data_IF_162333397200
#
_entry.id   IF_162333397200
#
_cell.length_a   1.000
_cell.length_b   1.000
_cell.length_c   1.000
_cell.angle_alpha   90.00
_cell.angle_beta   90.00
_cell.angle_gamma   90.00
#
_symmetry.space_group_name_H-M   'P 1'
#
loop_
_entity.id
_entity.type
_entity.pdbx_description
1 polymer ?
#
# COMPACT_ATOMS: atom_id res chain seq x y z
N UNK A 1 -36.07 -1.94 21.85
CA UNK A 1 -34.78 -3.14 22.43
C UNK A 1 -34.78 -4.36 21.48
N UNK A 2 -33.77 -4.10 20.77
CA UNK A 2 -33.71 -5.35 19.86
C UNK A 2 -33.04 -6.52 20.74
N UNK A 3 -33.81 -8.07 20.51
CA UNK A 3 -33.53 -8.73 21.28
C UNK A 3 -31.89 -9.16 21.42
N UNK A 4 -31.11 -9.51 22.30
CA UNK A 4 -29.49 -9.65 22.35
C UNK A 4 -29.39 -10.45 20.94
N UNK A 5 -30.01 -11.79 21.12
CA UNK A 5 -29.21 -12.92 20.12
C UNK A 5 -29.70 -12.52 18.66
N UNK A 6 -30.83 -11.29 18.43
CA UNK A 6 -30.93 -10.47 16.80
C UNK A 6 -29.66 -9.41 17.25
N UNK A 7 -29.15 -8.99 18.29
CA UNK A 7 -27.98 -8.14 18.05
C UNK A 7 -26.88 -8.70 17.69
N UNK A 8 -26.51 -9.64 18.06
CA UNK A 8 -25.27 -10.60 17.90
C UNK A 8 -25.55 -11.09 16.20
N UNK A 9 -26.92 -11.53 15.54
CA UNK A 9 -27.01 -11.70 14.23
C UNK A 9 -26.84 -10.54 13.95
N UNK A 10 -27.48 -9.46 13.76
CA UNK A 10 -27.15 -8.01 13.17
C UNK A 10 -25.24 -8.14 13.21
N UNK A 11 -24.76 -8.12 14.49
CA UNK A 11 -23.54 -8.06 14.01
C UNK A 11 -22.18 -9.20 13.43
N UNK A 12 -22.67 -10.59 13.29
CA UNK A 12 -22.40 -11.92 12.68
C UNK A 12 -22.83 -10.99 11.13
N UNK A 13 -23.51 -10.68 10.83
CA UNK A 13 -23.85 -10.08 9.37
C UNK A 13 -23.26 -8.70 8.77
N UNK A 14 -23.67 -7.93 9.90
CA UNK A 14 -22.40 -6.71 10.00
C UNK A 14 -20.85 -7.33 9.41
N UNK A 15 -20.26 -8.01 10.00
CA UNK A 15 -18.99 -8.59 9.91
C UNK A 15 -19.15 -9.36 8.30
N UNK A 16 -20.09 -10.33 8.12
CA UNK A 16 -20.10 -10.95 6.59
C UNK A 16 -20.39 -10.17 5.30
N UNK A 17 -20.96 -8.84 5.69
CA UNK A 17 -20.43 -7.58 4.77
C UNK A 17 -18.93 -7.55 4.34
N UNK A 18 -18.66 -8.56 3.35
CA UNK A 18 -17.76 -8.96 2.84
C UNK A 18 -16.79 -7.54 2.91
N UNK A 19 -15.69 -8.03 3.52
CA UNK A 19 -14.79 -7.02 3.59
C UNK A 19 -13.69 -6.42 2.75
N UNK A 20 -14.56 -4.88 2.12
CA UNK A 20 -13.52 -4.54 0.55
C UNK A 20 -12.53 -4.97 0.45
N UNK A 21 -11.88 -4.77 -0.67
CA UNK A 21 -10.54 -4.94 -1.47
C UNK A 21 -9.90 -4.24 -1.81
N UNK A 22 -8.72 -3.85 -2.33
CA UNK A 22 -8.15 -2.66 -3.18
C UNK A 22 -7.75 -4.04 -3.83
N UNK A 23 -8.20 -3.85 -5.46
CA UNK A 23 -7.65 -4.45 -6.90
C UNK A 23 -6.28 -4.31 -6.91
N UNK A 24 -5.65 -5.47 -7.78
CA UNK A 24 -4.79 -5.67 -8.26
C UNK A 24 -3.77 -4.46 -9.17
N UNK A 25 -5.41 -3.47 -9.76
CA UNK A 25 -4.83 -2.58 -10.95
C UNK A 25 -4.81 -0.93 -9.72
N UNK A 26 -5.86 -1.15 -8.57
CA UNK A 26 -5.70 0.37 -7.56
C UNK A 26 -4.01 -0.09 -7.29
N UNK A 27 -3.99 -1.31 -6.49
CA UNK A 27 -2.22 -1.13 -6.50
C UNK A 27 -1.33 -1.13 -7.06
N UNK A 28 -1.15 -0.94 -8.32
CA UNK A 28 -0.62 -0.68 -9.05
C UNK A 28 -0.24 0.34 -9.39
N UNK A 29 -1.37 1.00 -9.58
CA UNK A 29 -1.25 2.48 -10.57
C UNK A 29 -1.11 3.57 -9.07
N UNK A 30 -1.59 2.73 -7.54
CA UNK A 30 -1.51 3.82 -6.66
C UNK A 30 -0.20 3.76 -6.03
N UNK A 31 0.35 2.59 -6.25
CA UNK A 31 2.10 2.07 -5.66
C UNK A 31 2.79 2.86 -6.73
N UNK A 32 3.05 2.96 -8.23
CA UNK A 32 3.10 3.60 -9.17
C UNK A 32 3.66 5.00 -8.69
N UNK A 33 2.62 5.69 -8.53
CA UNK A 33 2.11 7.33 -8.65
C UNK A 33 2.48 7.82 -7.26
N UNK A 34 2.63 6.63 -6.41
CA UNK A 34 2.81 7.78 -4.89
C UNK A 34 3.78 6.46 -3.77
N UNK A 35 4.20 5.66 -4.65
CA UNK A 35 5.71 4.74 -3.74
C UNK A 35 5.51 3.95 -2.98
N UNK A 36 6.26 3.26 -2.32
CA UNK A 36 6.03 1.85 -1.53
C UNK A 36 5.17 1.70 -0.43
N UNK A 37 5.20 3.07 0.14
CA UNK A 37 4.55 3.41 1.46
C UNK A 37 3.05 3.18 1.14
N UNK A 38 2.52 3.51 -0.02
CA UNK A 38 1.12 3.29 -0.88
C UNK A 38 0.89 2.17 -0.96
N UNK A 39 1.81 1.56 -1.11
CA UNK A 39 1.87 -0.13 -1.81
C UNK A 39 1.46 -0.85 -0.63
N UNK A 40 2.16 -0.84 0.73
CA UNK A 40 2.18 -1.08 1.84
C UNK A 40 0.67 -0.77 2.37
N UNK A 41 0.42 -0.03 2.51
CA UNK A 41 -0.80 0.41 2.53
C UNK A 41 -1.62 -0.17 2.18
N UNK A 42 -2.31 -0.14 1.11
CA UNK A 42 -3.35 -0.98 0.16
C UNK A 42 -3.44 -2.68 0.58
N UNK A 43 -2.15 -3.17 0.36
CA UNK A 43 -1.69 -4.50 0.56
C UNK A 43 -2.22 -4.81 1.57
N UNK A 44 -1.83 -4.06 2.93
CA UNK A 44 -1.79 -4.19 4.29
C UNK A 44 -3.77 -4.64 4.26
N UNK A 45 -4.38 -3.48 3.60
CA UNK A 45 -5.67 -3.36 4.11
C UNK A 45 -6.67 -4.72 3.27
N UNK A 46 -5.86 -5.27 2.35
CA UNK A 46 -6.32 -6.53 1.82
C UNK A 46 -5.63 -7.64 2.87
N UNK A 47 -5.10 -7.86 3.13
CA UNK A 47 -4.96 -8.70 4.34
C UNK A 47 -5.70 -9.00 5.72
N UNK A 48 -5.93 -7.50 5.90
CA UNK A 48 -6.87 -7.60 7.17
C UNK A 48 -8.33 -7.70 6.40
N UNK A 49 -8.56 -7.55 5.40
CA UNK A 49 -9.98 -7.96 4.22
C UNK A 49 -10.07 -9.52 4.47
N UNK A 50 -9.08 -10.36 4.39
CA UNK A 50 -8.90 -11.73 4.17
C UNK A 50 -8.40 -12.27 5.54
N UNK A 51 -8.35 -11.61 6.72
CA UNK A 51 -8.26 -12.16 8.27
C UNK A 51 -6.94 -12.38 8.61
N UNK A 52 -6.05 -12.04 7.34
CA UNK A 52 -4.40 -12.41 7.60
C UNK A 52 -3.78 -10.98 8.24
N UNK A 53 -4.10 -11.08 9.63
CA UNK A 53 -3.25 -9.78 10.51
C UNK A 53 -2.47 -10.03 10.51
N UNK A 54 -1.65 -11.16 10.92
CA UNK A 54 -0.13 -11.40 11.10
C UNK A 54 0.65 -11.01 10.10
N UNK A 55 -0.26 -10.79 8.98
CA UNK A 55 0.84 -10.42 7.44
C UNK A 55 0.87 -9.03 7.85
N UNK A 56 0.11 -8.02 8.22
CA UNK A 56 0.20 -6.72 7.96
C UNK A 56 1.21 -6.19 8.62
N UNK A 57 1.97 -6.52 9.38
CA UNK A 57 3.05 -6.09 9.83
C UNK A 57 4.17 -6.44 9.00
N UNK A 58 4.46 -7.63 8.79
CA UNK A 58 5.31 -8.04 7.61
C UNK A 58 5.36 -6.98 6.44
N UNK A 59 3.86 -6.66 6.01
CA UNK A 59 3.94 -5.95 4.72
C UNK A 59 4.27 -4.26 5.21
N UNK A 60 4.07 -3.79 5.92
CA UNK A 60 4.42 -2.47 6.35
C UNK A 60 6.25 -2.19 6.23
N UNK A 61 6.72 -3.57 7.10
CA UNK A 61 8.04 -3.92 7.51
C UNK A 61 8.88 -3.47 6.33
N UNK A 62 8.51 -4.25 5.16
CA UNK A 62 8.56 -4.61 3.56
C UNK A 62 8.35 -2.93 2.62
N UNK A 63 7.14 -2.67 2.56
CA UNK A 63 7.27 -1.18 2.45
C UNK A 63 8.29 -0.29 2.67
N UNK A 64 8.70 0.07 4.26
CA UNK A 64 9.35 0.63 4.93
C UNK A 64 10.79 0.10 4.62
N UNK A 65 11.32 -0.91 4.15
CA UNK A 65 12.58 -1.17 3.61
C UNK A 65 12.68 -1.08 2.09
N UNK A 66 11.32 -1.31 1.29
CA UNK A 66 11.75 -0.77 -0.15
C UNK A 66 11.84 0.60 -0.48
N UNK A 67 11.10 1.59 0.33
CA UNK A 67 11.32 3.10 0.63
C UNK A 67 12.90 3.43 1.07
N UNK A 68 13.45 2.76 1.93
CA UNK A 68 14.89 3.35 2.10
C UNK A 68 15.86 3.05 1.15
N UNK A 69 15.82 0.97 0.24
CA UNK A 69 16.20 0.95 -0.32
C UNK A 69 16.07 2.25 -1.60
N UNK A 70 14.59 2.24 -2.12
CA UNK A 70 14.55 3.39 -3.10
C UNK A 70 15.17 4.71 -3.25
N UNK A 71 15.22 5.04 -1.39
CA UNK A 71 15.68 6.38 -1.46
C UNK A 71 17.18 6.27 -1.66
N UNK A 72 17.86 5.20 -1.11
CA UNK A 72 19.36 4.99 -0.92
C UNK A 72 19.59 4.77 -2.44
N UNK A 73 19.02 4.18 -3.51
CA UNK A 73 19.19 4.14 -4.65
C UNK A 73 19.33 5.34 -5.64
N UNK A 74 18.50 6.26 -5.08
CA UNK A 74 17.84 7.94 -5.74
C UNK A 74 19.20 8.30 -5.56
N UNK A 75 19.50 8.38 -4.62
CA UNK A 75 21.08 9.19 -4.03
C UNK A 75 22.15 8.30 -4.86
N UNK A 76 22.51 6.84 -4.94
CA UNK A 76 23.26 6.84 -5.24
C UNK A 76 23.44 6.59 -6.61
N UNK A 77 22.18 6.84 -7.42
CA UNK A 77 21.91 7.31 -8.99
C UNK A 77 22.43 8.46 -9.35
N UNK A 78 22.45 9.86 -8.09
CA UNK A 78 22.17 11.11 -8.94
C UNK A 78 23.51 11.16 -9.24
N UNK A 79 24.90 10.82 -9.33
CA UNK A 79 26.05 10.79 -9.80
C UNK A 79 25.97 10.43 -12.08
N UNK A 80 25.26 10.09 -11.80
CA UNK A 80 24.79 9.18 -13.14
C UNK A 80 23.98 10.11 -14.14
N UNK A 81 24.95 11.06 -14.73
CA UNK A 81 23.73 12.55 -15.81
C UNK A 81 23.00 12.02 -16.49
N UNK A 82 22.66 10.68 -16.79
CA UNK A 82 21.26 10.04 -17.48
C UNK A 82 20.53 8.66 -17.47
N UNK A 83 20.97 8.76 -15.91
CA UNK A 83 20.00 7.77 -14.92
C UNK A 83 17.99 7.97 -15.76
N UNK A 84 17.56 7.10 -15.99
CA UNK A 84 16.11 7.29 -16.10
C UNK A 84 15.74 7.40 -14.76
N UNK A 85 14.92 8.68 -14.43
CA UNK A 85 14.43 8.59 -12.64
C UNK A 85 13.08 7.68 -12.87
N UNK A 86 11.98 7.25 -14.53
CA UNK A 86 10.88 6.42 -14.00
C UNK A 86 11.34 4.92 -14.02
N UNK A 87 12.37 4.66 -14.04
CA UNK A 87 13.39 3.12 -14.11
C UNK A 87 12.72 2.63 -12.12
N UNK A 88 13.02 3.51 -11.25
CA UNK A 88 12.65 3.02 -10.20
C UNK A 88 10.84 2.50 -9.52
N UNK A 89 9.96 3.90 -10.06
CA UNK A 89 8.31 3.57 -9.81
C UNK A 89 8.47 2.61 -10.57
N UNK A 90 8.31 2.39 -11.59
CA UNK A 90 8.34 1.10 -12.42
C UNK A 90 8.89 -0.58 -12.01
N UNK A 91 10.27 -0.24 -11.57
CA UNK A 91 10.16 -1.56 -10.67
C UNK A 91 9.47 -1.65 -9.40
N UNK A 92 9.60 -1.10 -8.80
CA UNK A 92 8.77 -1.29 -7.43
C UNK A 92 7.14 -1.31 -7.58
N UNK A 93 6.88 -0.95 -8.56
CA UNK A 93 5.28 -1.27 -9.08
C UNK A 93 5.01 -2.38 -9.44
N UNK A 94 6.11 -2.86 -10.71
CA UNK A 94 6.28 -4.57 -10.87
C UNK A 94 6.48 -5.17 -9.75
N UNK A 95 7.48 -4.66 -9.29
CA UNK A 95 7.71 -6.13 -8.04
C UNK A 95 6.26 -6.26 -7.07
N UNK A 96 5.51 -5.15 -7.23
CA UNK A 96 4.26 -4.87 -5.91
C UNK A 96 3.39 -5.97 -6.71
N UNK A 97 2.83 -5.64 -8.05
CA UNK A 97 1.93 -6.52 -8.96
C UNK A 97 1.95 -8.11 -8.60
N UNK A 98 3.78 -8.64 -8.68
CA UNK A 98 3.99 -9.67 -8.90
C UNK A 98 3.82 -10.35 -7.47
N UNK A 99 4.31 -9.69 -6.18
CA UNK A 99 3.88 -10.14 -4.91
C UNK A 99 2.68 -10.40 -4.34
N UNK A 100 1.60 -9.19 -4.98
CA UNK A 100 0.12 -9.16 -4.40
C UNK A 100 -0.69 -10.38 -5.55
N UNK A 101 0.05 -10.25 -6.36
CA UNK A 101 -0.49 -11.93 -7.26
C UNK A 101 -0.25 -12.85 -7.30
N UNK A 102 1.11 -12.98 -6.33
CA UNK A 102 1.28 -14.50 -6.02
C UNK A 102 0.82 -14.97 -4.11
N UNK A 103 0.94 -13.65 -3.79
CA UNK A 103 0.30 -13.79 -1.91
C UNK A 103 -1.06 -13.63 -1.97
N UNK A 104 -2.25 -12.79 -2.93
CA UNK A 104 -3.18 -12.54 -2.33
C UNK A 104 -4.33 -12.99 -3.71
N UNK A 105 -3.66 -13.44 -5.38
CA UNK A 105 -4.21 -13.33 -6.57
C UNK A 105 -5.44 -14.19 -6.24
N UNK A 106 -5.28 -15.50 -5.52
CA UNK A 106 -6.27 -16.53 -5.55
C UNK A 106 -7.13 -15.90 -4.39
N UNK A 107 -7.03 -15.47 -3.35
CA UNK A 107 -7.77 -14.47 -2.79
C UNK A 107 -9.10 -13.71 -3.03
N UNK A 108 -8.20 -13.05 -4.06
CA UNK A 108 -8.88 -12.28 -4.57
C UNK A 108 -9.63 -12.34 -5.82
N UNK A 109 -9.19 -13.55 -6.24
CA UNK A 109 -10.56 -14.29 -7.24
C UNK A 109 -11.35 -14.80 -6.90
N UNK A 110 -11.20 -15.55 -5.28
CA UNK A 110 -12.27 -16.47 -4.43
C UNK A 110 -13.64 -15.10 -3.85
N UNK A 111 -12.57 -14.05 -3.41
CA UNK A 111 -13.85 -12.66 -2.96
C UNK A 111 -14.73 -12.30 -4.45
N UNK A 112 -13.68 -12.16 -5.42
CA UNK A 112 -14.31 -11.45 -6.40
C UNK A 112 -15.51 -12.89 -7.37
N UNK A 113 -15.38 -14.00 -6.91
CA UNK A 113 -16.63 -14.80 -7.26
C UNK A 113 -17.49 -15.32 -6.64
N UNK A 114 -17.11 -15.17 -5.18
CA UNK A 114 -18.46 -15.07 -4.23
C UNK A 114 -19.06 -13.91 -4.11
N UNK A 115 -19.25 -12.39 -4.74
CA UNK A 115 -19.58 -11.51 -5.22
C UNK A 115 -19.59 -10.47 -4.25
N UNK A 116 -18.31 -10.53 -3.48
CA UNK A 116 -17.14 -9.62 -2.60
C UNK A 116 -17.22 -8.17 -3.46
N UNK A 117 -17.19 -7.09 -2.85
CA UNK A 117 -17.10 -5.82 -3.37
C UNK A 117 -15.51 -5.59 -3.33
N UNK A 118 -15.13 -4.03 -3.85
CA UNK A 118 -14.01 -3.52 -4.03
C UNK A 118 -13.90 -2.20 -4.06
N UNK A 119 -12.92 -1.55 -2.94
CA UNK A 119 -12.73 -0.01 -2.92
C UNK A 119 -12.73 0.41 -4.53
N UNK A 120 -13.45 1.81 -4.55
CA UNK A 120 -13.00 2.40 -5.86
C UNK A 120 -11.72 3.11 -5.93
N UNK A 121 -11.27 3.20 -7.13
CA UNK A 121 -9.91 3.79 -7.39
C UNK A 121 -9.75 5.07 -6.60
N UNK A 122 -10.38 6.34 -6.29
CA UNK A 122 -10.42 7.16 -6.06
C UNK A 122 -10.33 7.14 -4.26
N UNK A 123 -10.60 6.65 -4.10
CA UNK A 123 -10.11 5.70 -2.22
C UNK A 123 -9.08 5.79 -2.16
N UNK A 124 -8.52 4.39 -3.19
CA UNK A 124 -7.12 4.28 -3.80
C UNK A 124 -6.29 5.38 -3.89
N UNK A 125 -6.40 6.21 -4.38
CA UNK A 125 -6.24 7.61 -4.64
C UNK A 125 -5.39 8.10 -3.52
N UNK A 126 -6.72 8.44 -3.07
CA UNK A 126 -6.71 9.20 -1.48
C UNK A 126 -5.89 9.16 -0.83
N UNK A 127 -5.77 7.45 -0.49
CA UNK A 127 -5.36 6.76 0.13
C UNK A 127 -4.02 7.09 -0.41
N UNK A 128 -3.42 6.68 -1.37
CA UNK A 128 -1.98 7.10 -1.90
C UNK A 128 -1.42 8.62 -1.52
N UNK A 129 -2.02 9.37 -1.71
CA UNK A 129 -1.91 10.73 -1.88
C UNK A 129 -1.33 11.09 -0.06
N UNK A 130 -2.14 10.48 1.00
CA UNK A 130 -1.75 10.66 2.31
C UNK A 130 -0.31 9.77 2.61
N UNK A 131 0.07 9.09 1.70
CA UNK A 131 1.10 8.41 2.37
C UNK A 131 2.43 8.77 1.42
N UNK A 132 2.01 9.87 0.34
CA UNK A 132 2.84 10.43 0.04
C UNK A 132 3.54 11.68 0.56
N UNK A 133 2.35 12.60 1.20
CA UNK A 133 2.45 13.38 2.21
C UNK A 133 3.32 12.52 3.29
N UNK A 134 3.01 11.82 3.86
CA UNK A 134 3.59 11.17 4.87
C UNK A 134 5.29 11.05 4.37
N UNK A 135 5.64 10.44 3.10
CA UNK A 135 6.88 10.02 2.86
C UNK A 135 7.49 11.60 2.75
N UNK A 136 6.81 12.51 2.02
CA UNK A 136 7.54 13.78 1.97
C UNK A 136 7.89 14.56 3.16
N UNK A 137 6.95 14.03 4.28
CA UNK A 137 6.89 14.88 5.78
C UNK A 137 9.07 14.25 6.28
N UNK A 138 8.62 12.86 5.80
CA UNK A 138 9.64 11.81 6.25
C UNK A 138 11.07 12.32 5.93
N UNK A 139 11.35 12.69 4.55
CA UNK A 139 12.02 12.92 3.75
C UNK A 139 12.28 14.11 4.12
N UNK A 140 11.40 15.66 4.65
CA UNK A 140 11.78 16.72 4.90
C UNK A 140 12.54 17.05 6.32
N UNK A 141 11.87 15.89 7.32
CA UNK A 141 12.58 16.20 8.68
C UNK A 141 13.63 15.31 8.44
N UNK A 142 14.10 14.26 7.80
CA UNK A 142 15.46 14.13 7.43
C UNK A 142 16.17 14.68 7.28
N UNK A 143 16.18 16.12 5.99
CA UNK A 143 16.81 17.18 5.24
C UNK A 143 17.35 18.04 6.51
N UNK A 144 16.04 18.25 7.20
CA UNK A 144 16.16 18.90 8.58
C UNK A 144 17.60 18.79 9.10
N UNK A 145 17.32 17.61 9.58
CA UNK A 145 18.56 17.17 10.56
C UNK A 145 20.02 16.68 10.00
N UNK A 146 20.29 16.99 8.96
CA UNK A 146 21.43 16.70 8.29
C UNK A 146 21.89 18.64 8.14
N UNK A 147 22.88 18.51 8.90
CA UNK A 147 23.74 20.16 8.87
C UNK A 147 24.16 20.76 7.29
N UNK A 148 23.99 21.87 6.55
CA UNK A 148 23.91 21.96 5.18
C UNK A 148 23.60 21.44 4.82
N UNK A 149 22.39 21.15 4.69
CA UNK A 149 21.75 19.92 3.80
C UNK A 149 20.54 21.43 2.67
N UNK A 150 20.56 22.51 3.57
CA UNK A 150 19.30 23.52 3.46
C UNK A 150 20.31 24.71 3.29
N UNK A 151 21.69 24.79 3.20
CA UNK A 151 22.38 25.65 3.13
C UNK A 151 23.08 26.75 1.71
N UNK A 152 22.50 25.70 0.47
CA UNK A 152 22.51 26.46 -0.90
C UNK A 152 21.49 27.36 -1.65
#
# INVERSE_FOLDING_TARGET
>A
MIPYNQAVEQLEEEKEEKSKIYTLNSIRIVTFLFGPLAAGYLVSQNYKAFDQREKVTATWIIAVVALIAVVGLAIFTSGIERFPKFVFPLAYAWGTFLLVQKFQGEQMKEHSAAGGTTFTIWRALLAGLICLVATLAIIFVILLMVPGALDE
#
